data_IF_091802847150
#
_entry.id   IF_091802847150
#
_cell.length_a   1.000
_cell.length_b   1.000
_cell.length_c   1.000
_cell.angle_alpha   90.00
_cell.angle_beta   90.00
_cell.angle_gamma   90.00
#
_symmetry.space_group_name_H-M   'P 1'
#
loop_
_entity.id
_entity.type
_entity.pdbx_description
1 polymer ?
#
# COMPACT_ATOMS: atom_id res chain seq x y z
N UNK A 1 56.77 4.21 -21.00
CA UNK A 1 55.91 5.53 -20.23
C UNK A 1 54.87 4.72 -19.87
N UNK A 2 54.69 4.46 -18.89
CA UNK A 2 53.48 3.34 -18.32
C UNK A 2 52.54 4.98 -17.97
N UNK A 3 51.48 5.16 -17.78
CA UNK A 3 50.49 5.73 -17.06
C UNK A 3 50.01 4.89 -16.18
N UNK A 4 50.20 5.30 -14.68
CA UNK A 4 49.34 4.82 -13.36
C UNK A 4 48.01 5.48 -13.32
N UNK A 5 47.33 4.81 -13.65
CA UNK A 5 45.36 5.20 -13.48
C UNK A 5 45.13 4.89 -12.11
N UNK A 6 45.51 5.71 -11.21
CA UNK A 6 45.05 5.22 -10.04
C UNK A 6 43.97 5.26 -9.97
N UNK A 7 43.39 3.52 -9.53
CA UNK A 7 42.21 3.25 -9.41
C UNK A 7 41.67 3.47 -8.14
N UNK A 8 40.79 5.02 -8.39
CA UNK A 8 40.55 5.45 -6.92
C UNK A 8 38.65 5.46 -7.29
N UNK A 9 38.29 5.57 -6.51
CA UNK A 9 36.57 5.44 -5.82
C UNK A 9 35.74 5.03 -7.24
N UNK A 10 35.89 3.55 -7.19
CA UNK A 10 34.79 2.59 -7.55
C UNK A 10 33.37 3.05 -6.41
N UNK A 11 32.92 4.27 -7.00
CA UNK A 11 31.31 4.51 -6.43
C UNK A 11 30.76 3.29 -6.01
N UNK A 12 31.19 2.73 -4.61
CA UNK A 12 29.75 1.47 -4.50
C UNK A 12 28.25 2.22 -4.68
N UNK A 13 27.48 1.40 -5.54
CA UNK A 13 25.86 2.16 -5.45
C UNK A 13 25.60 2.19 -3.77
N UNK A 14 25.35 2.98 -3.32
CA UNK A 14 24.88 2.73 -1.95
C UNK A 14 23.37 1.37 -2.10
N UNK A 15 24.22 0.84 -1.04
CA UNK A 15 23.62 -0.57 -0.49
C UNK A 15 22.50 -0.26 0.37
N UNK A 16 21.73 0.77 -0.44
CA UNK A 16 20.28 1.31 0.67
C UNK A 16 19.09 0.12 0.23
N UNK A 17 19.42 -1.19 0.70
CA UNK A 17 18.68 -1.93 1.56
C UNK A 17 18.84 -2.57 2.98
N UNK A 18 19.10 -1.79 3.55
CA UNK A 18 19.14 -2.90 5.07
C UNK A 18 17.84 -1.45 5.95
N UNK A 19 17.19 -1.95 5.68
CA UNK A 19 15.89 -1.67 6.91
C UNK A 19 15.36 -2.48 6.76
N UNK A 20 15.69 -3.06 7.78
CA UNK A 20 15.10 -4.68 8.74
C UNK A 20 14.00 -3.18 9.09
N UNK A 21 12.68 -3.54 8.98
CA UNK A 21 11.20 -2.83 9.22
C UNK A 21 11.92 -3.48 11.26
N UNK A 22 11.92 -2.78 12.03
CA UNK A 22 11.69 -3.01 13.56
C UNK A 22 10.28 -3.52 13.62
N UNK A 23 10.38 -5.12 13.87
CA UNK A 23 8.73 -5.50 13.88
C UNK A 23 7.91 -5.03 14.44
N UNK A 24 8.47 -3.81 15.77
CA UNK A 24 7.72 -3.03 17.02
C UNK A 24 6.68 -2.27 16.27
N UNK A 25 7.22 -1.52 15.32
CA UNK A 25 6.03 -0.38 14.45
C UNK A 25 4.98 -1.58 13.71
N UNK A 26 4.93 -2.47 13.33
CA UNK A 26 4.32 -3.12 12.58
C UNK A 26 3.23 -4.11 13.50
N UNK A 27 3.38 -4.34 14.34
CA UNK A 27 2.50 -5.51 15.53
C UNK A 27 1.33 -4.53 16.12
N UNK A 28 0.35 -4.35 15.50
CA UNK A 28 -1.06 -3.86 15.76
C UNK A 28 -1.31 -5.24 16.82
N UNK A 29 -1.53 -5.35 17.58
CA UNK A 29 -1.89 -6.45 18.58
C UNK A 29 -3.79 -7.03 18.58
N UNK A 30 -4.07 -5.61 18.12
CA UNK A 30 -5.44 -6.20 17.84
C UNK A 30 -6.24 -6.57 16.01
N UNK A 31 -5.09 -6.49 15.17
CA UNK A 31 -5.26 -6.99 14.16
C UNK A 31 -5.03 -8.37 13.88
N UNK A 32 -6.33 -8.74 13.05
CA UNK A 32 -6.14 -9.92 12.82
C UNK A 32 -5.34 -10.85 11.86
N UNK A 33 -4.98 -9.56 11.26
CA UNK A 33 -3.88 -9.76 10.02
C UNK A 33 -3.74 -8.29 9.71
N UNK A 34 -2.32 -8.60 9.38
CA UNK A 34 -1.54 -7.28 8.70
C UNK A 34 -0.69 -7.75 7.46
N UNK A 35 -1.10 -6.70 6.24
CA UNK A 35 -0.08 -6.79 4.83
C UNK A 35 0.96 -5.71 5.22
N UNK A 36 2.38 -5.90 4.56
CA UNK A 36 3.05 -4.83 4.22
C UNK A 36 3.09 -4.87 3.00
N UNK A 37 3.37 -3.80 1.99
CA UNK A 37 3.60 -3.39 0.97
C UNK A 37 4.79 -2.22 0.54
N UNK A 38 5.89 -2.38 0.08
CA UNK A 38 6.57 -1.66 -0.83
C UNK A 38 6.72 -1.18 -2.42
N UNK A 39 5.85 -0.31 -2.21
CA UNK A 39 5.47 0.72 -3.84
C UNK A 39 6.83 1.58 -4.14
N UNK A 40 7.34 1.72 -5.30
CA UNK A 40 7.94 2.43 -5.37
C UNK A 40 6.99 3.85 -6.41
N UNK A 41 6.60 4.81 -5.87
CA UNK A 41 6.10 5.90 -6.14
C UNK A 41 6.48 6.79 -7.58
N UNK A 42 7.32 6.54 -8.24
CA UNK A 42 8.24 8.04 -9.33
C UNK A 42 9.16 8.08 -8.25
N UNK A 43 10.00 7.57 -7.58
CA UNK A 43 10.95 8.06 -7.41
C UNK A 43 10.99 7.92 -5.38
N UNK A 44 10.16 8.17 -4.68
CA UNK A 44 9.58 7.83 -3.42
C UNK A 44 9.32 6.82 -3.19
N UNK A 45 9.87 5.62 -2.37
CA UNK A 45 9.63 4.47 -2.08
C UNK A 45 8.33 4.39 -0.55
N UNK A 46 7.48 4.16 -1.04
CA UNK A 46 5.70 4.12 -0.06
C UNK A 46 5.88 3.01 0.82
N UNK A 47 6.03 2.24 2.09
CA UNK A 47 5.74 1.62 2.72
C UNK A 47 3.96 1.79 2.65
N UNK A 48 3.25 0.40 2.03
CA UNK A 48 1.61 0.56 2.68
C UNK A 48 1.28 -0.46 3.56
N UNK A 49 0.81 -0.44 4.94
CA UNK A 49 0.52 -0.96 6.08
C UNK A 49 -1.49 -1.21 6.06
N UNK A 50 -1.73 -2.81 5.50
CA UNK A 50 -2.81 -3.28 5.19
C UNK A 50 -3.31 -3.70 6.35
N UNK A 51 -4.34 -3.36 7.56
CA UNK A 51 -4.64 -3.72 8.57
C UNK A 51 -6.22 -4.13 8.71
N UNK A 52 -6.36 -5.72 8.78
CA UNK A 52 -7.86 -6.39 8.83
C UNK A 52 -8.35 -6.16 10.11
N UNK A 53 -9.28 -5.60 11.03
CA UNK A 53 -9.72 -5.52 12.03
C UNK A 53 -11.51 -6.58 12.31
N UNK A 54 -11.36 -7.00 13.42
CA UNK A 54 -12.61 -7.61 13.64
C UNK A 54 -13.26 -6.17 14.21
N UNK A 55 -14.94 -6.29 13.96
CA UNK A 55 -15.54 -5.40 13.76
C UNK A 55 -16.42 -5.53 14.59
N UNK A 56 -17.39 -6.10 15.99
CA UNK A 56 -17.97 -6.42 16.81
C UNK A 56 -19.12 -5.58 16.37
N UNK A 57 -20.51 -5.33 15.86
CA UNK A 57 -21.89 -4.95 15.99
C UNK A 57 -22.55 -5.87 16.78
N UNK A 58 -23.31 -5.42 18.03
CA UNK A 58 -24.56 -6.15 17.93
C UNK A 58 -25.84 -5.55 16.99
N UNK A 59 -26.56 -6.56 16.23
CA UNK A 59 -27.70 -6.74 15.58
C UNK A 59 -28.73 -6.68 17.11
N UNK A 60 -29.94 -6.04 16.58
CA UNK A 60 -31.26 -5.58 17.41
C UNK A 60 -31.63 -7.12 17.39
N UNK A 61 -31.17 -7.99 16.32
CA UNK A 61 -31.67 -9.38 17.00
C UNK A 61 -31.53 -10.03 18.02
N UNK A 62 -29.70 -9.56 18.52
CA UNK A 62 -28.92 -10.57 19.61
C UNK A 62 -28.01 -11.11 18.81
N UNK A 63 -28.02 -11.54 17.38
CA UNK A 63 -27.24 -11.97 16.99
C UNK A 63 -25.62 -11.11 16.66
N UNK A 64 -24.48 -12.12 16.92
CA UNK A 64 -23.19 -11.11 16.89
C UNK A 64 -22.64 -11.81 15.30
N UNK A 65 -22.75 -10.68 14.55
CA UNK A 65 -21.88 -10.56 13.13
C UNK A 65 -20.90 -9.53 13.66
N UNK A 66 -19.86 -10.57 13.11
CA UNK A 66 -18.17 -9.84 12.64
C UNK A 66 -18.41 -9.57 11.12
N UNK A 67 -18.48 -8.08 11.05
CA UNK A 67 -17.80 -7.07 10.14
C UNK A 67 -16.31 -7.18 10.43
N UNK A 68 -15.51 -7.19 9.08
CA UNK A 68 -14.46 -6.99 9.37
C UNK A 68 -14.13 -5.85 8.94
N UNK A 69 -13.44 -4.85 9.72
CA UNK A 69 -13.16 -3.64 9.11
C UNK A 69 -11.60 -3.48 8.57
N UNK A 70 -11.28 -2.67 7.69
CA UNK A 70 -9.75 -2.54 7.20
C UNK A 70 -9.42 -0.89 7.40
N UNK A 71 -8.03 -0.77 7.48
CA UNK A 71 -7.47 0.56 7.75
C UNK A 71 -5.98 0.41 6.94
N UNK A 72 -5.85 1.49 6.21
CA UNK A 72 -4.53 1.54 5.51
C UNK A 72 -3.83 2.51 6.17
N UNK A 73 -2.32 2.35 6.45
CA UNK A 73 -1.19 3.55 6.99
C UNK A 73 -0.41 3.75 6.03
N UNK A 74 0.01 4.59 5.92
CA UNK A 74 1.31 4.87 4.87
C UNK A 74 2.49 5.95 5.00
N UNK A 75 3.75 5.29 4.34
CA UNK A 75 4.72 5.86 4.84
C UNK A 75 5.52 6.12 3.80
N UNK A 76 6.36 7.48 3.79
CA UNK A 76 7.68 7.57 2.55
C UNK A 76 8.73 6.97 3.96
N UNK A 77 9.46 5.92 2.81
CA UNK A 77 10.84 5.47 3.18
C UNK A 77 12.07 6.75 3.29
N UNK A 78 12.79 7.36 3.94
CA UNK A 78 14.20 8.22 4.23
C UNK A 78 15.20 7.49 4.34
N UNK A 79 15.93 7.07 3.54
CA UNK A 79 16.70 6.12 3.49
C UNK A 79 18.15 6.90 4.00
N UNK A 80 18.01 8.34 3.90
CA UNK A 80 19.53 9.00 4.61
C UNK A 80 18.92 8.84 6.11
N UNK A 81 17.92 9.57 6.52
CA UNK A 81 17.39 9.53 8.08
C UNK A 81 16.95 8.01 8.28
N UNK A 82 16.69 7.16 7.92
CA UNK A 82 16.62 5.84 8.63
C UNK A 82 15.24 5.69 9.29
N UNK A 83 14.00 6.47 8.93
CA UNK A 83 13.15 6.48 9.29
C UNK A 83 12.00 6.05 8.74
N UNK A 84 10.65 6.15 9.18
CA UNK A 84 9.02 6.22 8.04
C UNK A 84 8.36 7.25 8.76
N UNK A 85 8.09 8.19 7.34
CA UNK A 85 7.71 9.25 7.21
C UNK A 85 5.85 9.32 6.94
N UNK A 86 5.36 9.51 7.54
CA UNK A 86 3.55 9.34 7.57
C UNK A 86 3.65 10.01 6.31
N UNK A 87 2.34 9.88 5.35
CA UNK A 87 2.37 10.43 4.34
C UNK A 87 0.53 10.88 4.09
N UNK A 88 -0.09 12.08 3.61
CA UNK A 88 -1.12 12.57 3.62
C UNK A 88 -1.98 11.94 1.92
N UNK A 89 -0.99 11.62 1.34
CA UNK A 89 -1.18 11.32 -0.40
C UNK A 89 0.04 11.18 -0.90
N UNK A 90 -0.08 10.49 -2.27
CA UNK A 90 0.74 10.12 -3.20
C UNK A 90 0.93 11.34 -4.23
N UNK A 91 1.35 11.93 -3.96
CA UNK A 91 1.41 13.36 -4.93
C UNK A 91 0.71 12.99 -6.34
N UNK A 92 -0.53 13.06 -6.55
CA UNK A 92 -1.59 12.93 -7.89
C UNK A 92 -1.12 11.34 -8.08
N UNK A 93 -0.88 10.49 -7.62
CA UNK A 93 -0.81 9.25 -7.64
C UNK A 93 -1.55 8.11 -7.37
N UNK A 94 -2.15 6.89 -7.71
CA UNK A 94 -2.55 6.05 -7.07
C UNK A 94 -1.44 4.57 -7.16
N UNK A 95 -2.20 3.87 -5.82
CA UNK A 95 -1.07 2.61 -5.58
C UNK A 95 -2.63 1.94 -5.69
N UNK A 96 -1.69 0.91 -6.65
CA UNK A 96 -2.25 -0.57 -6.98
C UNK A 96 -1.78 -1.24 -6.56
N UNK A 97 -2.41 -2.12 -5.36
CA UNK A 97 -1.69 -3.34 -4.26
C UNK A 97 -2.53 -4.69 -4.84
N UNK A 98 -1.93 -5.72 -4.55
CA UNK A 98 -2.27 -7.28 -4.56
C UNK A 98 -1.75 -8.31 -3.64
N UNK A 99 -1.91 -9.55 -3.18
CA UNK A 99 -1.39 -10.15 -2.68
C UNK A 99 0.48 -10.15 -2.64
N UNK A 100 0.86 -9.99 -3.97
CA UNK A 100 2.18 -10.66 -4.54
C UNK A 100 2.35 -8.80 -5.64
N UNK A 101 2.20 -8.03 -6.07
CA UNK A 101 2.66 -6.78 -6.30
C UNK A 101 1.85 -5.51 -5.81
N UNK A 102 2.36 -4.49 -6.18
CA UNK A 102 2.02 -3.25 -5.79
C UNK A 102 2.84 -2.20 -7.04
N UNK A 103 1.72 -1.07 -7.65
CA UNK A 103 2.58 -0.35 -8.36
C UNK A 103 2.02 1.06 -8.38
N UNK A 104 2.71 2.01 -8.61
CA UNK A 104 2.14 3.54 -8.62
C UNK A 104 1.74 3.94 -10.39
N UNK A 105 0.68 4.61 -10.32
CA UNK A 105 0.55 5.00 -11.36
C UNK A 105 -0.02 6.52 -11.02
N UNK A 106 0.36 7.28 -12.18
CA UNK A 106 -0.24 9.00 -11.66
C UNK A 106 -1.68 9.05 -12.41
N UNK A 107 -2.58 9.15 -11.79
CA UNK A 107 -3.85 10.12 -11.83
C UNK A 107 -4.18 11.03 -13.37
N UNK A 108 -3.24 11.66 -13.17
CA UNK A 108 -3.24 12.57 -14.53
C UNK A 108 -3.08 11.82 -15.88
N UNK A 109 -2.53 10.57 -16.01
CA UNK A 109 -2.48 9.93 -16.93
C UNK A 109 -3.92 8.89 -17.45
N UNK A 110 -4.41 8.14 -16.26
CA UNK A 110 -5.63 7.69 -16.29
C UNK A 110 -6.75 8.51 -15.63
N UNK A 111 -7.96 8.72 -16.56
CA UNK A 111 -8.78 9.16 -16.21
C UNK A 111 -10.07 8.84 -15.03
N UNK A 112 -9.78 7.25 -14.87
CA UNK A 112 -10.81 6.57 -14.02
C UNK A 112 -10.28 6.20 -12.97
N UNK A 113 -8.86 6.87 -12.37
CA UNK A 113 -8.02 6.64 -11.27
C UNK A 113 -8.25 7.54 -10.47
N UNK A 114 -8.29 7.48 -9.37
CA UNK A 114 -8.33 9.31 -8.15
C UNK A 114 -6.85 8.90 -7.91
N UNK A 115 -6.52 10.42 -7.21
CA UNK A 115 -5.02 10.79 -6.70
C UNK A 115 -5.35 9.85 -5.60
N UNK A 116 -4.30 9.64 -4.83
CA UNK A 116 -3.96 9.77 -3.21
C UNK A 116 -4.88 8.73 -3.01
N UNK A 117 -5.12 7.55 -3.67
CA UNK A 117 -6.25 6.50 -3.37
C UNK A 117 -5.41 5.16 -3.62
N UNK A 118 -5.48 4.28 -2.82
CA UNK A 118 -4.66 3.17 -2.54
C UNK A 118 -5.97 1.95 -3.19
N UNK A 119 -5.75 0.97 -4.62
CA UNK A 119 -6.92 0.33 -4.83
C UNK A 119 -6.50 -1.22 -4.53
N UNK A 120 -6.96 -2.15 -3.62
CA UNK A 120 -6.58 -3.89 -3.46
C UNK A 120 -7.38 -4.69 -4.31
N UNK A 121 -6.59 -5.35 -4.77
CA UNK A 121 -6.74 -6.10 -5.51
C UNK A 121 -6.90 -7.46 -4.81
N UNK A 122 -8.12 -8.45 -5.02
CA UNK A 122 -8.25 -9.68 -4.24
C UNK A 122 -9.22 -10.51 -5.12
N UNK A 123 -9.24 -11.62 -5.38
CA UNK A 123 -9.44 -12.49 -5.72
C UNK A 123 -11.09 -12.09 -6.77
N UNK A 124 -11.13 -10.95 -7.53
CA UNK A 124 -12.18 -10.73 -8.58
C UNK A 124 -12.68 -9.72 -7.66
N UNK A 125 -12.29 -8.90 -6.36
CA UNK A 125 -12.70 -7.95 -6.34
C UNK A 125 -11.90 -6.89 -6.17
N UNK A 126 -12.11 -5.53 -6.06
CA UNK A 126 -11.60 -4.53 -5.90
C UNK A 126 -11.90 -3.52 -4.81
N UNK A 127 -10.91 -3.15 -4.27
CA UNK A 127 -11.21 -2.32 -2.66
C UNK A 127 -10.44 -1.14 -3.16
N UNK A 128 -11.10 0.08 -2.50
CA UNK A 128 -10.95 1.25 -3.23
C UNK A 128 -10.99 2.01 -1.66
N UNK A 129 -9.76 2.79 -1.23
CA UNK A 129 -9.48 3.05 0.06
C UNK A 129 -8.96 4.75 -0.03
N UNK A 130 -9.58 6.37 -0.04
CA UNK A 130 -9.11 7.49 0.04
C UNK A 130 -7.93 7.64 1.18
N UNK A 131 -6.78 8.09 0.84
CA UNK A 131 -6.22 8.18 1.94
C UNK A 131 -6.08 9.88 2.68
N UNK A 132 -7.07 10.26 1.87
CA UNK A 132 -7.47 11.76 2.09
C UNK A 132 -8.50 11.95 3.49
N UNK A 133 -9.54 10.89 3.53
CA UNK A 133 -10.96 10.74 4.33
C UNK A 133 -10.99 9.56 4.87
N UNK A 134 -9.89 8.68 4.33
CA UNK A 134 -9.92 7.16 5.16
C UNK A 134 -11.08 6.01 4.75
N UNK A 135 -11.95 7.11 3.46
CA UNK A 135 -13.60 6.25 2.99
C UNK A 135 -13.14 4.71 2.11
N UNK A 136 -13.47 3.81 2.60
CA UNK A 136 -13.96 2.31 1.81
C UNK A 136 -14.71 2.26 0.66
N UNK A 137 -14.79 1.92 -0.65
CA UNK A 137 -15.18 1.58 -1.64
C UNK A 137 -15.14 0.06 -1.66
N UNK A 138 -16.19 -0.90 -2.24
CA UNK A 138 -16.15 -2.35 -2.69
C UNK A 138 -16.66 -2.32 -3.91
N UNK A 139 -16.08 -2.87 -4.58
CA UNK A 139 -16.61 -2.82 -6.03
C UNK A 139 -16.57 -4.43 -6.04
N UNK A 140 -17.56 -5.37 -5.91
CA UNK A 140 -17.69 -6.36 -5.98
C UNK A 140 -17.98 -6.75 -7.80
N UNK A 141 -17.58 -7.58 -8.48
CA UNK A 141 -17.63 -8.07 -9.61
C UNK A 141 -19.19 -8.50 -10.39
N UNK A 142 -19.83 -7.75 -10.66
CA UNK A 142 -21.63 -8.54 -11.59
C UNK A 142 -20.37 -9.15 -12.58
N UNK A 143 -20.86 -10.30 -12.40
CA UNK A 143 -20.82 -11.71 -12.84
C UNK A 143 -21.77 -12.01 -12.49
N UNK A 144 -22.94 -11.55 -12.59
CA UNK A 144 -24.80 -12.36 -13.02
C UNK A 144 -25.58 -11.63 -13.51
N UNK A 145 -25.43 -11.75 -15.28
CA UNK A 145 -25.97 -11.50 -16.52
C UNK A 145 -25.44 -11.39 -17.33
N UNK A 146 -24.97 -12.15 -18.34
CA UNK A 146 -24.52 -12.42 -19.34
C UNK A 146 -25.09 -13.84 -19.85
N UNK A 147 -26.43 -13.82 -19.37
CA UNK A 147 -27.17 -15.54 -20.29
C UNK A 147 -28.22 -14.53 -20.39
N UNK A 148 -28.37 -13.73 -21.53
CA UNK A 148 -29.56 -13.22 -22.53
C UNK A 148 -28.98 -13.70 -23.57
N UNK A 149 -28.93 -15.24 -24.45
CA UNK A 149 -28.92 -15.22 -25.69
C UNK A 149 -29.68 -14.47 -26.70
#
# INVERSE_FOLDING_TARGET
MELDIASDDRRKPPLRMRMAIESSLIHSSRALQSTLHLVDNGGELILVQRMLWPDHYAHDDGSYRTKRSRKYEAWRVDFDAGILVPVKGFNWRALFISMSRAISVSAETLPFVAADTIYFGYCGNLERYSLADGSIELYQRWIQSSSAI
#
